data_IF_959725006105
#
_entry.id   IF_959725006105
#
_cell.length_a   1.000
_cell.length_b   1.000
_cell.length_c   1.000
_cell.angle_alpha   90.00
_cell.angle_beta   90.00
_cell.angle_gamma   90.00
#
_symmetry.space_group_name_H-M   'P 1'
#
loop_
_entity.id
_entity.type
_entity.pdbx_description
1 polymer ?
#
# COMPACT_ATOMS: atom_id res chain seq x y z
N UNK A 1 -2.28 -8.57 -2.26
CA UNK A 1 -1.56 -9.61 -2.14
C UNK A 1 -1.39 -9.56 -0.52
N UNK A 2 -1.94 -11.15 0.16
CA UNK A 2 -2.07 -11.11 1.77
C UNK A 2 -0.71 -11.50 1.62
N UNK A 3 0.56 -11.43 2.95
CA UNK A 3 1.52 -11.34 3.11
C UNK A 3 1.49 -11.17 4.21
N UNK A 4 2.45 -11.30 5.30
CA UNK A 4 3.26 -11.01 6.52
C UNK A 4 4.21 -10.10 5.88
N UNK A 5 4.35 -8.62 6.71
CA UNK A 5 5.62 -7.89 6.34
C UNK A 5 6.15 -7.89 7.33
N UNK A 6 7.64 -7.46 7.33
CA UNK A 6 7.97 -6.86 8.61
C UNK A 6 9.38 -5.62 7.65
N UNK A 7 9.96 -4.79 8.45
CA UNK A 7 11.22 -3.70 8.15
C UNK A 7 12.24 -4.08 8.85
N UNK A 8 13.02 -4.16 7.67
CA UNK A 8 14.84 -4.36 7.57
C UNK A 8 15.41 -2.97 8.66
N UNK A 9 15.91 -3.47 10.29
CA UNK A 9 16.43 -2.47 10.92
C UNK A 9 17.73 -2.27 10.90
N UNK A 10 18.16 -3.25 10.25
CA UNK A 10 19.84 -3.21 10.53
C UNK A 10 20.38 -3.59 8.85
N UNK A 11 21.27 -3.86 8.39
CA UNK A 11 22.19 -4.22 7.24
C UNK A 11 22.22 -2.83 6.34
N UNK A 12 22.51 -3.15 5.14
CA UNK A 12 23.30 -2.30 3.93
C UNK A 12 21.27 -2.40 3.34
N UNK A 13 20.31 -2.65 3.75
CA UNK A 13 18.52 -2.43 3.48
C UNK A 13 18.05 -2.19 4.73
N UNK A 14 18.42 -1.28 5.39
CA UNK A 14 18.06 -1.01 6.36
C UNK A 14 16.90 0.32 6.47
N UNK A 15 15.29 -0.24 6.68
CA UNK A 15 14.27 0.90 6.08
C UNK A 15 13.62 0.15 5.07
N UNK A 16 14.09 -1.23 4.03
CA UNK A 16 12.85 -1.80 3.72
C UNK A 16 11.88 -2.68 4.46
N UNK A 17 10.76 -2.30 3.28
CA UNK A 17 9.87 -3.43 3.90
C UNK A 17 9.76 -4.68 3.27
N UNK A 18 9.54 -5.67 3.27
CA UNK A 18 9.22 -7.37 3.12
C UNK A 18 8.68 -8.37 3.70
N UNK A 19 8.83 -9.22 2.81
CA UNK A 19 7.79 -10.21 3.51
C UNK A 19 8.58 -10.98 4.37
N UNK A 20 7.74 -11.34 5.66
CA UNK A 20 8.50 -11.99 6.63
C UNK A 20 8.52 -13.42 6.51
N UNK A 21 10.32 -14.01 5.76
CA UNK A 21 10.31 -15.46 5.72
C UNK A 21 9.72 -16.39 6.94
N UNK A 22 9.96 -16.45 7.98
CA UNK A 22 9.64 -16.73 9.01
C UNK A 22 8.01 -17.31 9.62
N UNK A 23 7.22 -16.31 8.83
CA UNK A 23 5.46 -16.44 8.34
C UNK A 23 5.17 -16.89 7.71
N UNK A 24 5.96 -17.42 6.49
CA UNK A 24 5.52 -17.44 5.15
C UNK A 24 4.88 -18.46 4.97
N UNK A 25 4.90 -19.69 5.52
CA UNK A 25 4.15 -20.60 5.98
C UNK A 25 2.96 -20.84 6.52
N UNK A 26 2.63 -19.48 7.41
CA UNK A 26 1.27 -19.36 8.40
C UNK A 26 0.29 -18.70 7.39
N UNK A 27 -1.10 -19.27 7.71
CA UNK A 27 -2.09 -19.20 7.10
C UNK A 27 -2.98 -18.09 7.27
N UNK A 28 -2.70 -17.40 8.53
CA UNK A 28 -2.94 -16.55 8.93
C UNK A 28 -2.93 -15.23 8.64
N UNK A 29 -2.40 -14.08 7.54
CA UNK A 29 -1.89 -12.94 7.32
C UNK A 29 -2.48 -11.80 7.77
N UNK A 30 -1.90 -11.31 8.19
CA UNK A 30 -2.19 -9.95 8.88
C UNK A 30 -2.26 -8.60 8.62
N UNK A 31 -1.71 -8.69 7.23
CA UNK A 31 -1.75 -7.70 5.92
C UNK A 31 -1.71 -7.93 4.95
N UNK A 32 -1.97 -6.84 3.83
CA UNK A 32 -2.25 -7.08 1.98
C UNK A 32 -1.33 -5.78 1.60
N UNK A 33 -0.78 -6.34 0.76
CA UNK A 33 0.22 -5.22 -0.31
C UNK A 33 -0.02 -5.03 -1.45
N UNK A 34 -0.51 -3.87 -1.35
CA UNK A 34 -0.68 -3.54 -2.94
C UNK A 34 -0.05 -3.46 -4.18
N UNK A 35 -0.03 -4.52 -5.17
CA UNK A 35 0.49 -4.44 -6.14
C UNK A 35 0.29 -3.98 -7.70
N UNK A 36 -0.88 -3.71 -7.56
CA UNK A 36 -1.54 -2.99 -8.70
C UNK A 36 -2.38 -2.19 -8.20
N UNK A 37 -2.49 -0.95 -9.22
CA UNK A 37 -3.48 0.05 -8.75
C UNK A 37 -4.60 0.43 -10.42
N UNK A 38 -5.71 0.52 -10.11
CA UNK A 38 -6.69 0.95 -11.54
C UNK A 38 -6.17 2.29 -11.82
N UNK A 39 -5.16 2.56 -12.20
CA UNK A 39 -4.47 4.46 -12.37
C UNK A 39 -5.99 5.08 -12.96
N UNK A 40 -6.52 4.59 -13.96
CA UNK A 40 -7.73 5.59 -14.53
C UNK A 40 -8.57 5.63 -13.93
N UNK A 41 -9.22 5.04 -13.05
CA UNK A 41 -10.55 5.26 -11.81
C UNK A 41 -9.88 5.62 -11.13
N UNK A 42 -8.31 5.59 -10.65
CA UNK A 42 -7.74 6.43 -9.05
C UNK A 42 -7.98 8.01 -9.64
N UNK A 43 -7.50 8.13 -10.91
CA UNK A 43 -7.44 9.63 -11.58
C UNK A 43 -8.33 9.83 -11.51
N UNK A 44 -9.53 9.22 -12.06
CA UNK A 44 -11.02 9.78 -12.42
C UNK A 44 -11.41 10.02 -10.74
N UNK A 45 -11.38 9.62 -9.70
CA UNK A 45 -11.68 9.55 -8.25
C UNK A 45 -11.11 10.66 -7.94
N UNK A 46 -9.72 10.66 -8.01
CA UNK A 46 -9.06 11.87 -7.30
C UNK A 46 -9.38 13.13 -8.24
N UNK A 47 -9.65 13.67 -9.43
CA UNK A 47 -9.82 14.88 -9.76
C UNK A 47 -11.39 15.01 -9.37
N UNK A 48 -12.56 13.96 -9.75
CA UNK A 48 -13.66 14.34 -9.02
C UNK A 48 -13.83 14.94 -7.54
N UNK A 49 -12.72 14.50 -6.43
CA UNK A 49 -13.09 14.74 -5.44
C UNK A 49 -12.66 15.87 -4.89
N UNK A 50 -11.42 16.20 -5.28
CA UNK A 50 -10.46 17.59 -5.79
C UNK A 50 -11.37 18.69 -6.38
N UNK A 51 -11.76 18.56 -7.43
CA UNK A 51 -12.81 19.30 -7.97
C UNK A 51 -13.57 20.03 -7.30
N UNK A 52 -14.39 18.55 -7.04
CA UNK A 52 -15.40 18.82 -5.86
C UNK A 52 -15.71 20.07 -4.74
N UNK A 53 -14.14 19.67 -3.78
CA UNK A 53 -13.86 20.71 -2.84
C UNK A 53 -13.61 21.97 -3.47
N UNK A 54 -13.21 22.35 -4.57
CA UNK A 54 -12.00 23.08 -4.92
C UNK A 54 -13.64 24.48 -5.42
N UNK A 55 -15.05 23.60 -5.92
CA UNK A 55 -16.07 24.22 -5.94
C UNK A 55 -16.56 24.71 -5.09
N UNK A 56 -16.76 24.06 -4.07
CA UNK A 56 -17.40 24.66 -2.63
C UNK A 56 -16.53 25.88 -1.74
N UNK A 57 -14.88 25.88 -2.11
CA UNK A 57 -14.48 26.75 -1.33
C UNK A 57 -13.91 27.95 -2.23
N UNK A 58 -14.30 27.94 -3.10
CA UNK A 58 -13.89 29.47 -4.21
C UNK A 58 -15.15 30.10 -4.07
#
# INVERSE_FOLDING_TARGET
>A
MKIFTLIDVYGSTRGRTIGDVARLNDPVKTMQVAVCVGAPRFLNEFMTRISGLAKIAG
#
